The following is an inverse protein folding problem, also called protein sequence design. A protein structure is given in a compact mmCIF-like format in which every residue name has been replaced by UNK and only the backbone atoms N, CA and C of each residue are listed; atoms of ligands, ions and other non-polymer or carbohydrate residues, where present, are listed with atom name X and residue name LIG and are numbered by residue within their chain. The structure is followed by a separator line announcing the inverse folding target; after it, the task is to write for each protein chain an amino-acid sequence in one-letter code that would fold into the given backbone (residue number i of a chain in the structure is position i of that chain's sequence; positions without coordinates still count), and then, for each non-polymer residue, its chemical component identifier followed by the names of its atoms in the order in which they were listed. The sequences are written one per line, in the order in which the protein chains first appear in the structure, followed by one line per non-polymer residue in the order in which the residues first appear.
data_IF_708604094289
#
_entry.id   IF_708604094289
#
_cell.length_a   1.000
_cell.length_b   1.000
_cell.length_c   1.000
_cell.angle_alpha   90.00
_cell.angle_beta   90.00
_cell.angle_gamma   90.00
#
_symmetry.space_group_name_H-M   'P 1'
#
loop_
_entity.id
_entity.type
_entity.pdbx_description
1 polymer ?
#
# COMPACT_ATOMS: atom_id res chain seq x y z
N UNK A 1 6.30 6.18 38.21
CA UNK A 1 5.14 6.65 37.40
C UNK A 1 5.53 7.21 36.10
N UNK A 2 5.91 7.28 34.62
CA UNK A 2 6.03 7.48 33.80
C UNK A 2 4.62 8.05 33.11
N UNK A 3 3.87 8.90 33.10
CA UNK A 3 2.76 8.87 32.42
C UNK A 3 4.17 9.73 31.32
N UNK A 4 3.76 9.09 29.92
CA UNK A 4 3.60 9.77 28.52
C UNK A 4 2.41 10.92 28.45
N UNK A 5 2.70 12.40 28.56
CA UNK A 5 1.62 13.07 28.10
C UNK A 5 0.95 12.53 26.51
N UNK A 6 0.03 12.20 26.71
CA UNK A 6 -0.49 12.32 25.30
C UNK A 6 -0.82 13.38 25.20
N UNK A 7 0.01 14.48 24.50
CA UNK A 7 -0.28 15.94 23.85
C UNK A 7 -1.69 16.21 23.45
N UNK A 8 -2.51 17.01 23.52
CA UNK A 8 -4.08 17.14 22.98
C UNK A 8 -4.01 17.33 21.31
N UNK A 9 -2.65 18.08 20.87
CA UNK A 9 -2.20 18.24 19.51
C UNK A 9 -1.84 17.04 18.82
N UNK A 10 -1.68 16.25 19.65
CA UNK A 10 -1.38 14.76 18.52
C UNK A 10 -2.52 13.66 18.38
N UNK A 11 -3.45 14.01 19.53
CA UNK A 11 -4.87 14.28 18.83
C UNK A 11 -5.51 14.38 17.95
N UNK A 12 -5.92 15.85 17.77
CA UNK A 12 -6.21 16.54 16.79
C UNK A 12 -5.56 16.03 15.50
N UNK A 13 -4.14 16.05 15.32
CA UNK A 13 -3.45 15.95 13.97
C UNK A 13 -4.12 14.40 13.45
N UNK A 14 -3.89 13.54 14.69
CA UNK A 14 -4.75 12.27 14.34
C UNK A 14 -5.79 11.99 13.52
N UNK A 15 -6.83 12.55 14.13
CA UNK A 15 -8.50 13.22 14.10
C UNK A 15 -8.36 13.34 12.47
N UNK A 16 -7.79 14.75 12.03
CA UNK A 16 -7.66 15.40 10.65
C UNK A 16 -7.01 14.21 9.70
N UNK A 17 -5.67 13.24 10.09
CA UNK A 17 -5.11 12.67 9.25
C UNK A 17 -5.78 11.77 9.15
N UNK A 18 -7.00 10.85 9.77
CA UNK A 18 -8.21 10.25 9.62
C UNK A 18 -9.37 10.49 8.96
N UNK A 19 -9.35 11.59 8.81
CA UNK A 19 -10.15 12.15 7.99
C UNK A 19 -9.93 12.13 6.62
N UNK A 20 -8.77 12.86 6.10
CA UNK A 20 -8.39 12.63 4.73
C UNK A 20 -7.88 10.99 4.51
N UNK A 21 -7.80 10.01 5.17
CA UNK A 21 -7.25 8.77 4.78
C UNK A 21 -8.97 8.33 4.74
N UNK A 22 -9.84 8.67 5.54
CA UNK A 22 -11.12 7.91 5.25
C UNK A 22 -11.90 8.45 4.12
N UNK A 23 -11.59 9.62 3.23
CA UNK A 23 -11.60 10.43 2.11
C UNK A 23 -10.99 9.38 0.76
N UNK A 24 -9.96 9.51 1.46
CA UNK A 24 -9.19 8.72 0.02
C UNK A 24 -9.30 7.25 -0.25
N UNK A 25 -10.35 6.57 0.69
CA UNK A 25 -9.82 5.21 0.94
C UNK A 25 -11.22 5.02 0.11
N UNK A 26 -12.22 6.11 -0.49
CA UNK A 26 -13.33 5.88 -0.93
C UNK A 26 -13.27 5.88 -2.95
N UNK A 27 -11.63 6.26 -3.23
CA UNK A 27 -11.21 6.07 -4.26
C UNK A 27 -10.04 5.37 -4.46
N UNK A 28 -9.69 4.80 -3.29
CA UNK A 28 -8.64 3.92 -3.69
C UNK A 28 -8.46 2.58 -4.36
N UNK A 29 -9.62 2.42 -4.42
CA UNK A 29 -9.80 1.18 -5.25
C UNK A 29 -9.68 1.43 -6.83
N UNK A 30 -9.89 2.55 -7.04
CA UNK A 30 -9.67 2.87 -8.72
C UNK A 30 -8.27 3.52 -8.76
N UNK A 31 -7.37 3.54 -7.80
CA UNK A 31 -6.02 3.80 -7.82
C UNK A 31 -4.71 2.39 -8.07
N UNK A 32 -5.35 1.52 -7.22
CA UNK A 32 -4.77 0.09 -6.87
C UNK A 32 -5.25 -1.04 -7.43
N UNK A 33 -3.62 -1.91 -7.99
CA UNK A 33 -4.43 -3.08 -8.24
C UNK A 33 -5.23 -4.13 -7.56
N UNK A 34 -5.83 -5.17 -7.94
CA UNK A 34 -6.57 -6.30 -7.53
C UNK A 34 -5.66 -6.81 -6.46
N UNK A 35 -3.96 -7.19 -6.95
CA UNK A 35 -2.98 -7.79 -6.69
C UNK A 35 -2.78 -7.36 -5.00
N UNK A 36 -3.01 -6.00 -5.36
CA UNK A 36 -1.98 -5.13 -3.87
C UNK A 36 -2.74 -5.16 -2.79
N UNK A 37 -2.27 -6.20 -2.17
CA UNK A 37 -3.08 -6.88 -0.88
C UNK A 37 -2.36 -5.92 0.87
N UNK A 38 -1.75 -5.16 0.15
CA UNK A 38 -1.14 -4.75 1.67
C UNK A 38 -1.31 -3.26 2.20
N UNK A 39 -1.86 -2.82 3.03
CA UNK A 39 -2.24 -1.28 3.50
C UNK A 39 -3.54 -0.88 2.73
N UNK A 40 -4.56 -1.75 2.31
CA UNK A 40 -5.42 -1.60 1.80
C UNK A 40 -6.75 -1.98 2.99
N UNK A 41 -8.21 -1.13 2.97
CA UNK A 41 -9.13 -1.42 3.49
C UNK A 41 -9.62 -2.53 3.10
N UNK A 42 -10.45 -3.43 3.90
CA UNK A 42 -11.25 -4.41 3.59
C UNK A 42 -10.28 -5.82 3.12
N UNK A 43 -8.44 -5.81 2.55
CA UNK A 43 -8.26 -6.96 2.86
C UNK A 43 -7.45 -7.13 3.75
N UNK A 44 -7.39 -8.53 4.10
CA UNK A 44 -7.15 -9.66 5.11
C UNK A 44 -5.45 -10.08 4.57
N UNK A 45 -4.58 -10.03 5.59
CA UNK A 45 -3.59 -10.51 5.33
C UNK A 45 -3.34 -11.93 5.02
N UNK A 46 -4.70 -12.38 5.06
CA UNK A 46 -4.92 -14.01 4.00
C UNK A 46 -4.71 -14.36 2.44
N UNK A 47 -5.30 -12.84 2.07
CA UNK A 47 -5.01 -11.93 0.76
C UNK A 47 -3.80 -12.22 0.69
N UNK A 48 -2.97 -11.72 0.71
CA UNK A 48 -1.38 -11.17 0.99
C UNK A 48 -0.76 -13.16 0.55
N UNK A 49 -1.22 -13.96 1.56
CA UNK A 49 -0.53 -15.05 1.58
C UNK A 49 -1.45 -15.78 0.51
N UNK A 50 -2.29 -16.04 -0.08
CA UNK A 50 -2.93 -16.54 -1.05
C UNK A 50 -2.45 -16.26 -2.20
N UNK A 51 -2.19 -15.19 -2.45
CA UNK A 51 -1.44 -14.55 -3.87
C UNK A 51 -0.21 -14.96 -4.03
N UNK A 52 0.61 -15.34 -2.66
CA UNK A 52 1.88 -15.74 -2.89
C UNK A 52 1.76 -17.66 -3.02
N UNK A 53 0.99 -17.72 -3.01
CA UNK A 53 0.75 -19.61 -2.93
C UNK A 53 0.27 -19.48 -4.16
N UNK A 54 -0.31 -18.76 -4.74
CA UNK A 54 -0.75 -19.05 -6.29
C UNK A 54 0.20 -18.61 -7.09
N UNK A 55 1.58 -17.87 -6.81
CA UNK A 55 2.60 -17.45 -7.64
C UNK A 55 3.09 -18.53 -7.66
N UNK A 56 3.52 -19.55 -6.26
CA UNK A 56 4.56 -20.67 -5.83
C UNK A 56 3.83 -21.51 -6.68
N UNK A 57 2.75 -21.81 -6.46
CA UNK A 57 2.05 -22.97 -6.97
C UNK A 57 2.26 -23.26 -9.00
N UNK A 58 2.29 -21.55 -9.26
CA UNK A 58 2.05 -21.79 -10.71
C UNK A 58 3.39 -21.56 -11.15
N UNK A 59 4.65 -21.47 -10.02
CA UNK A 59 5.93 -21.47 -10.33
C UNK A 59 6.36 -23.31 -10.33
N UNK A 60 5.79 -23.67 -9.82
CA UNK A 60 6.26 -25.01 -9.51
C UNK A 60 4.94 -26.08 -10.16
N UNK A 61 4.40 -25.67 -11.32
CA UNK A 61 3.37 -26.46 -12.71
C UNK A 61 3.84 -25.89 -13.52
N UNK A 62 4.61 -24.69 -13.73
CA UNK A 62 5.15 -24.24 -15.34
C UNK A 62 6.58 -24.79 -14.93
N UNK A 63 6.96 -25.55 -14.06
CA UNK A 63 8.83 -26.13 -14.51
C UNK A 63 9.25 -26.93 -15.46
N UNK A 64 7.84 -27.67 -15.77
CA UNK A 64 8.15 -28.32 -17.28
C UNK A 64 7.40 -27.78 -18.37
N UNK A 65 8.34 -27.58 -19.33
CA UNK A 65 7.89 -26.32 -20.99
C UNK A 65 9.06 -26.29 -21.07
N UNK A 66 8.71 -25.24 -22.61
CA UNK A 66 9.70 -24.15 -23.14
C UNK A 66 9.53 -22.90 -22.70
N UNK A 67 9.08 -22.46 -21.63
CA UNK A 67 9.00 -21.03 -21.12
C UNK A 67 9.05 -21.41 -19.54
N UNK A 68 10.41 -20.65 -19.09
CA UNK A 68 10.39 -20.55 -17.57
C UNK A 68 9.54 -19.23 -16.93
N UNK A 69 9.35 -19.49 -15.69
CA UNK A 69 8.67 -18.35 -14.95
C UNK A 69 9.85 -18.22 -14.20
N UNK A 70 9.56 -16.89 -13.45
CA UNK A 70 10.38 -15.81 -12.28
C UNK A 70 9.68 -15.34 -11.45
N UNK A 71 9.68 -15.73 -10.22
CA UNK A 71 9.36 -14.51 -9.28
C UNK A 71 10.03 -13.69 -8.47
N UNK A 72 10.07 -12.37 -8.62
CA UNK A 72 10.84 -11.16 -8.26
C UNK A 72 10.58 -10.53 -7.20
N UNK A 73 11.15 -10.83 -6.22
CA UNK A 73 10.99 -10.17 -4.79
C UNK A 73 11.82 -8.78 -4.73
N UNK A 74 10.83 -7.74 -5.00
CA UNK A 74 11.29 -6.08 -4.58
C UNK A 74 11.04 -5.74 -3.48
N UNK A 75 12.33 -5.17 -2.17
CA UNK A 75 11.44 -4.86 -0.98
C UNK A 75 12.11 -3.30 -0.80
N UNK A 76 12.14 -2.06 -0.50
CA UNK A 76 12.19 -1.01 -0.49
C UNK A 76 12.14 -0.57 0.77
N UNK A 77 13.94 -0.22 1.59
CA UNK A 77 14.70 -0.30 2.45
C UNK A 77 13.78 1.32 2.98
N UNK A 78 13.31 1.50 4.22
CA UNK A 78 12.81 3.09 4.52
C UNK A 78 11.44 3.67 3.63
N UNK A 79 10.52 3.21 2.88
CA UNK A 79 9.91 3.42 2.10
C UNK A 79 9.35 4.88 2.16
N UNK A 80 8.84 5.01 3.26
CA UNK A 80 8.34 6.84 3.88
C UNK A 80 9.33 7.47 4.12
N UNK A 81 10.97 7.37 4.30
CA UNK A 81 11.19 8.29 4.09
C UNK A 81 12.07 8.37 2.78
N UNK A 82 11.85 7.60 2.44
CA UNK A 82 13.05 8.12 0.71
C UNK A 82 12.20 8.19 -0.33
N UNK A 83 10.62 8.26 -0.11
CA UNK A 83 9.86 8.78 -1.21
C UNK A 83 10.23 11.06 -0.89
N UNK A 84 10.01 10.56 -2.82
CA UNK A 84 10.57 12.41 -2.92
C UNK A 84 9.13 12.92 -2.75
N UNK A 85 9.47 14.20 -1.56
CA UNK A 85 7.75 15.11 -1.49
C UNK A 85 7.22 15.51 -3.20
N UNK A 86 7.59 16.04 -4.09
CA UNK A 86 7.78 16.54 -4.78
C UNK A 86 7.37 15.51 -6.60
N UNK A 87 7.84 14.71 -5.99
CA UNK A 87 7.17 13.01 -6.78
C UNK A 87 5.93 12.43 -6.15
N UNK A 88 5.54 12.89 -5.17
CA UNK A 88 4.34 12.49 -5.02
C UNK A 88 3.04 13.28 -5.10
N UNK A 89 3.81 14.75 -4.97
CA UNK A 89 2.50 16.27 -5.26
C UNK A 89 2.24 15.71 -6.89
N UNK A 90 2.99 15.55 -8.06
CA UNK A 90 3.49 15.49 -8.83
C UNK A 90 1.89 14.29 -9.25
N UNK A 91 2.33 12.71 -9.11
CA UNK A 91 1.55 11.77 -8.71
C UNK A 91 -0.19 11.99 -8.42
N UNK A 92 -0.08 12.86 -7.21
CA UNK A 92 -1.38 12.93 -6.73
C UNK A 92 -1.98 14.39 -7.39
N UNK A 93 -1.60 15.05 -7.88
CA UNK A 93 -2.30 15.62 -9.44
C UNK A 93 -2.67 14.85 -10.93
N UNK A 94 -1.70 13.90 -11.14
CA UNK A 94 -1.91 13.07 -12.37
C UNK A 94 -2.91 12.61 -12.07
N UNK A 95 -3.32 12.10 -10.85
CA UNK A 95 -4.86 11.09 -10.26
C UNK A 95 -5.46 12.15 -10.01
N UNK A 96 -5.79 13.58 -10.40
CA UNK A 96 -6.61 14.14 -10.39
C UNK A 96 -6.99 14.61 -9.10
N UNK A 97 -6.43 14.53 -8.04
CA UNK A 97 -6.56 15.09 -6.26
C UNK A 97 -5.97 16.47 -6.37
N UNK A 98 -5.48 16.71 -7.20
CA UNK A 98 -5.12 18.36 -6.89
C UNK A 98 -5.91 19.70 -7.89
N UNK A 99 -7.20 19.19 -8.70
CA UNK A 99 -7.52 19.98 -9.56
C UNK A 99 -8.46 20.71 -8.52
N UNK A 100 -8.37 22.08 -8.19
CA UNK A 100 -9.00 23.42 -7.54
C UNK A 100 -10.02 23.94 -9.15
#
# INVERSE_FOLDING_TARGET
MNFRPISLCMVFYKIISKAIVNRFQKVLDLCIDSAQSGFVLKKLITDSMLLAYEILHTLRNKRVGKKGLMALKIDMSKAYDRVERDFLKQMMTKMGFADS
#
